data_IF_830165476480
#
_entry.id   IF_830165476480
#
_cell.length_a   1.000
_cell.length_b   1.000
_cell.length_c   1.000
_cell.angle_alpha   90.00
_cell.angle_beta   90.00
_cell.angle_gamma   90.00
#
_symmetry.space_group_name_H-M   'P 1'
#
loop_
_entity.id
_entity.type
_entity.pdbx_description
1 polymer ?
#
# COMPACT_ATOMS: atom_id res chain seq x y z
N UNK A 1 18.58 -5.19 -13.06
CA UNK A 1 18.66 -5.27 -11.35
C UNK A 1 19.30 -4.06 -11.36
N UNK A 2 19.22 -3.06 -9.97
CA UNK A 2 19.83 -2.08 -9.72
C UNK A 2 20.45 -1.69 -8.16
N UNK A 3 20.70 -1.33 -7.71
CA UNK A 3 21.35 -0.88 -6.72
C UNK A 3 20.77 0.36 -6.10
N UNK A 4 20.01 1.19 -5.40
CA UNK A 4 18.94 2.16 -5.01
C UNK A 4 20.61 2.94 -4.28
N UNK A 5 20.68 4.06 -4.74
CA UNK A 5 21.81 5.17 -4.13
C UNK A 5 20.58 5.68 -2.76
N UNK A 6 21.72 6.49 -1.98
CA UNK A 6 21.53 6.70 -0.65
C UNK A 6 20.22 8.14 -0.99
N UNK A 7 20.44 8.72 -2.24
CA UNK A 7 19.32 9.92 -2.17
C UNK A 7 17.98 9.44 -2.50
N UNK A 8 18.33 8.39 -3.74
CA UNK A 8 17.07 7.67 -4.30
C UNK A 8 16.27 6.89 -2.96
N UNK A 9 16.71 6.46 -2.02
CA UNK A 9 16.54 5.81 -0.50
C UNK A 9 15.63 7.55 -0.04
N UNK A 10 16.05 8.42 -0.24
CA UNK A 10 15.49 9.69 0.38
C UNK A 10 14.44 10.10 0.09
N UNK A 11 14.48 9.95 -1.36
CA UNK A 11 13.52 10.53 -2.30
C UNK A 11 12.49 9.90 -2.34
N UNK A 12 12.55 8.37 -2.00
CA UNK A 12 11.46 7.61 -1.82
C UNK A 12 10.64 7.74 -0.53
N UNK A 13 11.50 7.81 0.58
CA UNK A 13 10.55 8.02 1.95
C UNK A 13 9.80 9.62 2.08
N UNK A 14 10.73 10.66 1.19
CA UNK A 14 10.05 11.59 1.32
C UNK A 14 8.57 11.60 0.69
N UNK A 15 8.43 10.71 -0.77
CA UNK A 15 7.28 10.28 -1.61
C UNK A 15 6.07 9.53 -0.42
N UNK A 16 6.45 8.72 0.54
CA UNK A 16 5.62 7.95 1.30
C UNK A 16 4.98 8.63 2.34
N UNK A 17 6.08 10.02 2.52
CA UNK A 17 5.32 10.68 3.69
C UNK A 17 4.41 11.53 3.30
N UNK A 18 4.84 11.99 2.06
CA UNK A 18 3.74 13.15 1.24
C UNK A 18 2.19 12.41 0.58
N UNK A 19 2.66 11.24 0.22
CA UNK A 19 1.52 10.16 -0.09
C UNK A 19 0.32 10.05 0.85
N UNK A 20 1.12 9.28 2.71
CA UNK A 20 0.70 9.30 3.63
C UNK A 20 -0.70 10.38 3.87
N UNK A 21 0.37 12.23 3.92
CA UNK A 21 -0.45 13.38 3.97
C UNK A 21 -1.64 13.53 3.38
N UNK A 22 -1.67 12.95 1.86
CA UNK A 22 -2.64 13.02 0.73
C UNK A 22 -4.01 12.21 1.04
N UNK A 23 -3.64 11.08 1.69
CA UNK A 23 -4.62 9.80 1.94
C UNK A 23 -4.96 10.26 2.89
N UNK A 24 -4.42 10.70 4.08
CA UNK A 24 -5.14 11.07 5.41
C UNK A 24 -5.95 12.61 5.38
N UNK A 25 -5.82 13.02 4.23
CA UNK A 25 -6.81 14.51 4.29
C UNK A 25 -7.69 13.98 3.27
N UNK A 26 -7.59 13.29 2.63
CA UNK A 26 -8.73 12.57 1.72
C UNK A 26 -9.61 11.69 2.51
N UNK A 27 -9.30 11.03 3.25
CA UNK A 27 -10.18 10.25 4.10
C UNK A 27 -10.81 11.41 5.45
N UNK A 28 -10.28 12.41 5.62
CA UNK A 28 -10.62 12.99 6.97
C UNK A 28 -11.57 14.26 5.80
N UNK A 29 -11.60 14.73 4.53
CA UNK A 29 -12.43 15.17 3.60
C UNK A 29 -13.65 14.38 3.68
N UNK A 30 -13.48 12.85 3.36
CA UNK A 30 -14.61 12.18 3.31
C UNK A 30 -15.36 12.11 4.77
N UNK A 31 -15.13 12.44 5.99
CA UNK A 31 -15.65 12.44 7.41
C UNK A 31 -16.69 13.24 7.39
N UNK A 32 -15.39 14.96 6.90
CA UNK A 32 -16.15 16.14 7.14
C UNK A 32 -17.50 16.65 6.14
N UNK A 33 -17.57 15.75 5.15
CA UNK A 33 -18.61 15.89 4.26
C UNK A 33 -19.78 14.68 4.25
N UNK A 34 -19.13 13.76 5.44
CA UNK A 34 -20.01 13.02 5.26
C UNK A 34 -21.83 12.56 6.02
N UNK A 35 -22.96 12.32 5.00
CA UNK A 35 -24.44 12.85 5.64
C UNK A 35 -24.70 11.27 5.75
N UNK A 36 -25.14 10.74 7.00
CA UNK A 36 -25.89 9.86 7.11
C UNK A 36 -25.89 9.70 8.54
N UNK A 37 -26.21 8.27 8.93
CA UNK A 37 -26.05 8.02 10.31
C UNK A 37 -25.20 8.03 10.86
N UNK A 38 -25.15 8.80 12.00
CA UNK A 38 -23.92 9.15 13.01
C UNK A 38 -23.22 10.75 12.23
N UNK A 39 -24.30 10.60 12.15
CA UNK A 39 -23.63 12.20 11.41
C UNK A 39 -23.86 13.08 12.75
N UNK A 40 -24.36 13.23 13.52
CA UNK A 40 -24.16 14.02 14.89
C UNK A 40 -22.61 13.71 15.85
N UNK A 41 -22.00 12.43 15.33
CA UNK A 41 -20.48 12.77 15.88
C UNK A 41 -19.38 13.29 15.30
N UNK A 42 -18.50 13.76 16.25
CA UNK A 42 -17.64 14.73 15.27
C UNK A 42 -16.92 13.88 14.06
N UNK A 43 -16.87 14.57 12.89
CA UNK A 43 -15.74 13.88 11.93
C UNK A 43 -14.63 13.55 12.50
N UNK A 44 -14.19 12.14 11.95
CA UNK A 44 -12.69 11.41 12.55
C UNK A 44 -11.61 12.03 12.02
N UNK A 45 -10.61 12.31 12.93
CA UNK A 45 -9.23 12.85 12.57
C UNK A 45 -8.25 11.94 12.83
N UNK A 46 -7.27 11.73 12.07
CA UNK A 46 -6.22 10.92 11.99
C UNK A 46 -5.39 11.49 13.94
N UNK A 47 -4.92 10.46 14.27
CA UNK A 47 -4.12 11.01 15.01
C UNK A 47 -2.65 9.84 14.90
N UNK A 48 -1.61 10.74 15.24
CA UNK A 48 -0.56 10.01 14.80
C UNK A 48 0.70 9.85 15.86
N UNK A 49 1.15 8.84 15.90
CA UNK A 49 2.23 8.26 16.43
C UNK A 49 3.09 7.63 16.40
N UNK A 50 4.76 8.53 16.08
CA UNK A 50 5.87 7.78 16.00
C UNK A 50 6.24 6.78 16.59
N UNK A 51 7.22 6.06 16.18
CA UNK A 51 7.77 5.06 16.96
C UNK A 51 9.15 4.59 16.22
N UNK A 52 9.88 4.01 17.00
CA UNK A 52 11.38 3.79 16.59
C UNK A 52 11.74 2.13 16.88
N UNK A 53 12.40 1.86 15.66
CA UNK A 53 12.69 0.64 15.93
C UNK A 53 14.08 0.12 16.80
N UNK A 54 14.74 -0.61 17.38
CA UNK A 54 16.00 -0.66 18.45
C UNK A 54 17.25 -1.54 17.41
N UNK A 55 17.21 -2.25 16.23
CA UNK A 55 17.77 -2.81 14.87
C UNK A 55 17.73 -1.61 13.92
N UNK A 56 16.72 -0.26 14.18
CA UNK A 56 17.31 0.66 13.05
C UNK A 56 16.36 1.22 12.78
N UNK A 57 15.99 2.36 12.30
CA UNK A 57 14.53 3.48 11.63
C UNK A 57 13.55 3.07 12.85
N UNK A 58 12.37 3.64 11.80
CA UNK A 58 11.07 3.27 12.89
C UNK A 58 9.81 3.65 11.68
N UNK A 59 8.74 4.24 12.28
CA UNK A 59 7.85 5.11 11.42
C UNK A 59 6.99 5.74 12.19
N UNK A 60 6.02 6.14 11.45
CA UNK A 60 4.78 6.67 12.37
C UNK A 60 3.37 6.06 11.61
N UNK A 61 2.89 5.60 12.61
CA UNK A 61 1.17 5.06 12.71
C UNK A 61 0.23 6.42 12.42
N UNK A 62 -1.21 6.42 11.51
CA UNK A 62 -1.87 7.51 11.62
C UNK A 62 -2.88 6.60 11.67
N UNK A 63 -3.70 6.99 12.75
CA UNK A 63 -4.91 6.03 13.06
C UNK A 63 -6.34 7.19 13.18
N UNK A 64 -7.46 6.45 12.73
CA UNK A 64 -8.95 7.59 12.61
C UNK A 64 -9.64 6.60 12.96
N UNK A 65 -11.06 6.97 13.75
CA UNK A 65 -11.90 6.47 13.77
C UNK A 65 -12.89 7.83 13.79
N UNK A 66 -14.51 7.51 13.44
CA UNK A 66 -15.00 8.69 12.96
C UNK A 66 -16.27 8.02 12.52
N UNK A 67 -17.23 9.15 11.77
CA UNK A 67 -18.70 8.41 11.37
C UNK A 67 -19.27 7.86 10.26
N UNK A 68 -18.41 7.44 8.92
CA UNK A 68 -18.00 7.00 8.42
C UNK A 68 -17.36 5.79 8.21
N UNK A 69 -15.76 5.83 9.20
CA UNK A 69 -15.41 4.71 9.42
C UNK A 69 -15.47 4.22 10.21
N UNK A 70 -15.31 3.03 10.63
CA UNK A 70 -14.86 2.73 11.85
C UNK A 70 -13.31 2.19 12.51
N UNK A 71 -12.73 2.42 11.36
CA UNK A 71 -11.09 2.39 11.48
C UNK A 71 -10.38 2.29 10.28
N UNK A 72 -9.51 3.33 10.05
CA UNK A 72 -8.45 3.64 9.09
C UNK A 72 -7.06 3.40 9.87
N UNK A 73 -5.98 2.62 9.48
CA UNK A 73 -4.60 2.95 9.54
C UNK A 73 -4.17 2.97 8.47
N UNK A 74 -3.27 4.21 8.50
CA UNK A 74 -2.26 4.32 7.20
C UNK A 74 -0.91 5.05 8.28
N UNK A 75 -0.13 3.95 7.57
CA UNK A 75 1.05 3.29 8.26
C UNK A 75 2.78 3.83 7.06
N UNK A 76 3.58 4.94 7.52
CA UNK A 76 4.81 4.66 7.04
C UNK A 76 5.65 4.15 7.70
N UNK A 77 7.10 3.60 7.31
CA UNK A 77 7.57 2.99 7.78
C UNK A 77 9.30 2.93 7.03
N UNK A 78 10.37 3.26 7.67
CA UNK A 78 11.51 3.30 7.37
C UNK A 78 12.39 2.11 8.11
N UNK A 79 12.82 1.27 7.92
CA UNK A 79 13.42 0.41 9.10
C UNK A 79 14.69 -0.17 7.88
N UNK A 80 15.95 -0.63 8.85
CA UNK A 80 17.30 -0.83 7.96
C UNK A 80 17.90 -1.90 9.28
N UNK A 81 18.57 -2.66 9.02
CA UNK A 81 19.32 -3.77 9.79
C UNK A 81 20.32 -4.49 9.41
N UNK A 82 19.90 -5.72 9.60
CA UNK A 82 20.42 -7.17 9.78
C UNK A 82 19.54 -7.92 9.54
N UNK A 83 19.12 -9.23 8.65
CA UNK A 83 18.38 -10.32 8.36
C UNK A 83 18.66 -11.03 9.53
N UNK A 84 17.59 -12.01 10.06
CA UNK A 84 18.29 -13.47 10.59
C UNK A 84 18.50 -14.14 9.35
N UNK A 85 19.76 -15.50 9.55
CA UNK A 85 20.22 -16.32 8.64
C UNK A 85 19.35 -16.65 8.09
N UNK A 86 17.56 -17.26 8.54
CA UNK A 86 17.29 -18.14 7.89
C UNK A 86 15.83 -16.86 7.12
N UNK A 87 15.49 -15.15 7.03
CA UNK A 87 15.18 -14.11 6.13
C UNK A 87 16.39 -14.43 5.38
N UNK A 88 17.28 -13.85 5.41
CA UNK A 88 18.51 -13.65 4.57
C UNK A 88 18.40 -14.76 3.18
N UNK A 89 17.80 -15.98 3.11
CA UNK A 89 18.04 -16.65 2.03
C UNK A 89 16.61 -16.89 1.64
N UNK A 90 15.91 -15.94 2.10
CA UNK A 90 14.53 -16.01 1.32
C UNK A 90 14.40 -14.62 0.74
N UNK A 91 15.09 -13.72 1.08
CA UNK A 91 15.24 -12.00 0.38
C UNK A 91 16.58 -11.97 -0.17
N UNK A 92 15.93 -11.54 -1.53
CA UNK A 92 16.86 -11.19 -2.73
C UNK A 92 18.30 -10.08 -2.29
N UNK A 93 19.35 -10.87 -2.77
CA UNK A 93 20.82 -10.16 -2.45
C UNK A 93 21.01 -10.14 -0.93
N UNK A 94 20.24 -10.60 -0.16
CA UNK A 94 20.68 -10.93 1.28
C UNK A 94 21.47 -12.28 1.33
N UNK A 95 21.80 -13.11 0.68
CA UNK A 95 22.25 -13.70 0.65
C UNK A 95 23.29 -14.18 0.98
N UNK A 96 24.19 -13.73 1.19
CA UNK A 96 25.42 -13.51 1.27
C UNK A 96 26.06 -11.39 2.39
N UNK A 97 24.85 -11.24 2.32
CA UNK A 97 24.77 -9.89 2.69
C UNK A 97 23.76 -9.62 3.93
N UNK A 98 23.32 -9.59 5.11
CA UNK A 98 21.77 -9.77 5.82
C UNK A 98 21.61 -8.32 5.96
N UNK A 99 22.60 -7.43 5.34
CA UNK A 99 21.58 -6.12 5.64
C UNK A 99 20.96 -5.45 4.49
N UNK A 100 19.55 -5.24 5.33
CA UNK A 100 18.46 -4.45 4.19
C UNK A 100 18.42 -3.07 4.88
N UNK A 101 17.13 -2.08 3.88
CA UNK A 101 16.54 -1.25 4.15
C UNK A 101 15.41 -1.14 3.67
N UNK A 102 14.45 -0.94 3.52
CA UNK A 102 12.84 -0.86 3.87
C UNK A 102 12.42 0.02 3.73
N UNK A 103 11.37 0.72 2.74
CA UNK A 103 10.38 1.98 3.58
C UNK A 103 9.09 1.76 2.48
N UNK A 104 8.63 2.38 3.34
CA UNK A 104 6.73 1.79 2.40
C UNK A 104 5.84 2.65 3.31
N UNK A 105 4.87 2.43 2.79
CA UNK A 105 3.06 2.89 3.22
C UNK A 105 2.13 1.73 3.29
N UNK A 106 1.74 1.52 4.07
CA UNK A 106 0.43 0.36 4.01
C UNK A 106 -0.44 0.64 4.98
N UNK A 107 -1.95 0.96 4.27
CA UNK A 107 -3.23 1.27 4.90
C UNK A 107 -4.54 0.33 5.13
N UNK A 108 -5.07 0.15 5.75
CA UNK A 108 -6.19 -0.96 5.40
C UNK A 108 -7.85 0.43 6.35
N UNK A 109 -8.88 0.38 5.13
CA UNK A 109 -9.48 1.32 5.84
C UNK A 109 -11.12 0.17 5.98
N UNK A 110 -11.44 0.74 7.02
CA UNK A 110 -12.85 -0.13 6.88
C UNK A 110 -14.11 0.87 7.67
N UNK A 111 -15.00 0.39 6.79
CA UNK A 111 -16.59 1.50 7.41
C UNK A 111 -17.59 0.66 8.08
N UNK A 112 -18.35 1.69 8.55
CA UNK A 112 -19.41 0.78 9.35
C UNK A 112 -20.33 0.08 8.33
N UNK A 113 -20.28 0.74 7.49
CA UNK A 113 -21.60 0.33 6.62
C UNK A 113 -20.79 -0.96 6.05
N UNK A 114 -21.58 -2.11 6.16
CA UNK A 114 -21.26 -3.44 5.05
C UNK A 114 -21.56 -3.39 3.76
N UNK A 115 -22.00 -2.11 2.95
CA UNK A 115 -21.91 -1.94 1.89
C UNK A 115 -21.23 -1.06 1.23
N UNK A 116 -20.54 -0.40 1.98
CA UNK A 116 -19.24 0.18 1.60
C UNK A 116 -17.64 -0.76 1.83
N UNK A 117 -17.28 -1.35 0.59
CA UNK A 117 -16.00 -2.21 0.73
C UNK A 117 -14.95 -2.03 1.20
N UNK A 118 -14.24 -2.35 2.04
CA UNK A 118 -13.12 -2.46 2.70
C UNK A 118 -11.93 -2.14 2.01
N UNK A 119 -10.74 -1.67 1.76
CA UNK A 119 -9.96 -1.92 0.98
C UNK A 119 -8.86 -1.48 1.85
N UNK A 120 -7.79 -2.09 0.89
CA UNK A 120 -5.61 -2.22 1.25
C UNK A 120 -5.28 -1.21 0.55
N UNK A 121 -3.94 -1.07 0.80
CA UNK A 121 -3.03 -0.80 -0.05
C UNK A 121 -1.52 -0.67 0.30
N UNK A 122 -0.71 -1.04 -0.17
CA UNK A 122 0.34 -1.30 0.55
C UNK A 122 1.34 -0.74 -0.73
N UNK A 123 2.85 0.17 -0.87
CA UNK A 123 3.69 0.37 -1.70
C UNK A 123 4.78 0.33 -0.65
N UNK A 124 5.97 0.06 -1.58
CA UNK A 124 7.20 -0.30 -0.93
C UNK A 124 8.71 -0.35 -1.77
N UNK A 125 9.54 0.23 -1.01
CA UNK A 125 11.17 -0.10 -1.95
C UNK A 125 12.04 -0.61 -0.77
N UNK A 126 12.38 -1.99 -1.17
CA UNK A 126 13.65 -2.93 -0.56
C UNK A 126 14.87 -2.49 -1.03
N UNK A 127 15.67 -2.33 -0.63
CA UNK A 127 17.22 -2.97 -0.72
C UNK A 127 18.05 -3.47 -0.35
N UNK A 128 18.23 -4.32 -0.44
CA UNK A 128 19.70 -5.38 0.75
C UNK A 128 20.58 -5.06 -0.88
N UNK A 129 21.60 -5.91 -1.33
CA UNK A 129 22.68 -5.55 -2.32
C UNK A 129 21.75 -5.56 -3.71
N UNK A 130 20.46 -5.50 -3.83
CA UNK A 130 19.30 -5.58 -4.79
C UNK A 130 18.70 -4.55 -4.57
N UNK A 131 18.14 -3.53 -5.55
CA UNK A 131 16.70 -2.98 -4.70
C UNK A 131 15.85 -3.19 -6.01
N UNK A 132 14.84 -3.18 -5.26
CA UNK A 132 13.11 -3.43 -5.78
C UNK A 132 11.97 -2.69 -5.17
N UNK A 133 11.39 -2.29 -6.41
CA UNK A 133 9.78 -1.90 -5.78
C UNK A 133 8.82 -3.26 -5.39
N UNK A 134 7.92 -3.07 -4.77
CA UNK A 134 6.41 -3.85 -4.52
C UNK A 134 5.46 -3.01 -4.01
N UNK A 135 4.15 -3.67 -4.06
CA UNK A 135 2.96 -3.12 -3.76
C UNK A 135 1.96 -3.40 -4.29
N UNK A 136 1.07 -2.74 -4.18
CA UNK A 136 -0.35 -2.67 -4.74
C UNK A 136 -1.93 -2.71 -3.68
N UNK A 137 -2.68 -2.80 -4.52
CA UNK A 137 -4.07 -2.49 -3.87
C UNK A 137 -5.21 -3.19 -3.99
N UNK A 138 -6.06 -3.80 -3.50
CA UNK A 138 -7.07 -4.43 -3.28
C UNK A 138 -8.28 -4.34 -2.42
N UNK A 139 -9.69 -4.58 -3.39
CA UNK A 139 -11.31 -4.08 -2.70
C UNK A 139 -11.77 -5.16 -1.84
N UNK A 140 -12.37 -5.12 -0.41
CA UNK A 140 -12.94 -6.39 -0.34
C UNK A 140 -14.24 -6.20 0.17
N UNK A 141 -15.67 -6.09 -0.68
CA UNK A 141 -16.59 -5.88 0.18
C UNK A 141 -17.20 -6.49 0.71
N UNK A 142 -18.05 -6.66 1.31
CA UNK A 142 -19.12 -8.04 1.89
C UNK A 142 -20.41 -7.85 0.79
N UNK A 143 -20.69 -7.07 0.36
CA UNK A 143 -22.09 -7.00 -0.59
C UNK A 143 -21.13 -6.68 -2.09
N UNK A 144 -20.91 -7.39 -2.95
CA UNK A 144 -20.76 -7.02 -4.19
C UNK A 144 -21.42 -5.95 -5.23
N UNK A 145 -20.48 -4.72 -5.40
CA UNK A 145 -21.39 -4.11 -6.42
C UNK A 145 -20.14 -3.76 -7.53
N UNK A 146 -21.01 -4.16 -8.32
CA UNK A 146 -20.70 -4.28 -9.99
C UNK A 146 -19.97 -3.29 -10.32
N UNK A 147 -20.63 -1.83 -10.46
CA UNK A 147 -20.38 -0.50 -10.40
C UNK A 147 -19.01 0.06 -9.73
N UNK A 148 -18.84 -0.66 -8.36
CA UNK A 148 -17.63 -0.14 -7.75
C UNK A 148 -16.48 -0.97 -7.83
N UNK A 149 -16.50 -2.42 -7.99
CA UNK A 149 -15.86 -3.38 -8.46
C UNK A 149 -14.97 -2.78 -10.26
N UNK A 150 -15.67 -2.20 -10.97
CA UNK A 150 -15.25 -1.85 -12.36
C UNK A 150 -14.59 -0.67 -12.41
N UNK A 151 -15.30 0.32 -11.38
CA UNK A 151 -14.40 1.71 -11.32
C UNK A 151 -13.16 1.54 -10.62
N UNK A 152 -12.70 0.51 -9.35
CA UNK A 152 -11.57 0.36 -8.77
C UNK A 152 -10.81 -0.14 -9.75
N UNK A 153 -10.99 -1.79 -10.67
CA UNK A 153 -10.55 -2.03 -11.68
C UNK A 153 -9.88 -1.20 -12.80
N UNK A 154 -10.91 -0.39 -13.22
CA UNK A 154 -10.83 0.45 -14.52
C UNK A 154 -9.65 2.14 -13.90
N UNK A 155 -9.70 2.01 -12.80
CA UNK A 155 -9.12 2.87 -12.27
C UNK A 155 -7.29 2.44 -12.34
N UNK A 156 -7.11 0.88 -11.62
CA UNK A 156 -5.63 0.76 -11.74
C UNK A 156 -5.09 0.16 -12.97
N UNK A 157 -6.00 -0.33 -13.99
CA UNK A 157 -5.83 -0.71 -15.16
C UNK A 157 -5.05 0.41 -15.74
N UNK A 158 -6.15 1.36 -15.96
CA UNK A 158 -5.53 3.18 -16.19
C UNK A 158 -4.01 3.23 -15.82
N UNK A 159 -3.58 3.26 -14.54
CA UNK A 159 -2.65 3.45 -13.94
C UNK A 159 -1.71 2.52 -14.73
N UNK A 160 -1.55 1.32 -14.93
CA UNK A 160 -0.97 0.27 -15.37
C UNK A 160 -0.22 0.50 -16.17
N UNK A 161 -1.78 0.30 -17.41
CA UNK A 161 -1.41 0.91 -18.75
C UNK A 161 -0.79 1.97 -19.38
N UNK A 162 -0.38 3.54 -18.45
CA UNK A 162 0.46 4.45 -18.49
C UNK A 162 2.18 3.46 -18.75
N UNK A 163 2.37 2.35 -17.95
CA UNK A 163 3.78 2.34 -18.00
C UNK A 163 3.91 0.96 -19.10
N UNK A 164 3.09 0.18 -18.87
CA UNK A 164 2.97 -1.23 -19.58
C UNK A 164 1.89 -1.88 -19.42
N UNK A 165 1.45 -1.70 -20.92
CA UNK A 165 0.18 -3.00 -21.07
C UNK A 165 -0.08 -4.26 -20.69
N UNK A 166 1.03 -4.75 -20.36
CA UNK A 166 1.36 -6.03 -19.43
C UNK A 166 0.93 -6.14 -17.75
N UNK A 167 1.23 -4.82 -17.34
CA UNK A 167 0.81 -4.73 -16.67
C UNK A 167 -0.30 -5.44 -15.23
N UNK A 168 -1.28 -4.53 -16.20
CA UNK A 168 -2.52 -4.79 -15.23
C UNK A 168 -2.94 -6.63 -14.96
N UNK A 169 -2.88 -6.59 -16.23
CA UNK A 169 -3.38 -8.71 -16.08
C UNK A 169 -2.15 -8.96 -15.41
N UNK A 170 -1.58 -9.24 -15.42
CA UNK A 170 -0.45 -9.78 -14.63
C UNK A 170 -0.27 -9.44 -13.45
N UNK A 171 -0.46 -8.32 -12.64
CA UNK A 171 -0.43 -7.95 -11.31
C UNK A 171 -1.75 -8.35 -10.86
N UNK A 172 -2.54 -8.04 -11.47
CA UNK A 172 -4.27 -8.58 -11.06
C UNK A 172 -4.21 -10.24 -10.66
N UNK A 173 -3.99 -10.95 -11.51
CA UNK A 173 -3.38 -12.36 -12.07
C UNK A 173 -2.79 -12.64 -10.10
N UNK A 174 -1.29 -11.95 -10.14
CA UNK A 174 -0.97 -12.41 -8.85
C UNK A 174 -1.39 -11.51 -7.98
N UNK A 175 -2.14 -10.69 -7.69
CA UNK A 175 -3.35 -10.18 -6.59
C UNK A 175 -4.34 -11.36 -6.12
N UNK A 176 -4.96 -12.18 -7.13
CA UNK A 176 -5.56 -12.99 -6.77
C UNK A 176 -4.90 -14.47 -6.08
N UNK A 177 -3.99 -14.59 -6.30
CA UNK A 177 -3.27 -15.79 -6.07
C UNK A 177 -2.42 -15.63 -4.65
N UNK A 178 -2.18 -14.22 -4.40
CA UNK A 178 -1.21 -13.56 -3.32
C UNK A 178 -2.40 -13.88 -2.22
N UNK A 179 -3.71 -13.07 -2.16
CA UNK A 179 -4.56 -13.06 -1.22
C UNK A 179 -5.57 -13.95 -1.85
N UNK A 180 -5.60 -15.06 -1.87
CA UNK A 180 -6.59 -16.13 -1.98
C UNK A 180 -6.68 -16.66 -0.70
N UNK A 181 -7.79 -17.20 -0.32
CA UNK A 181 -8.48 -18.17 1.20
C UNK A 181 -8.45 -19.07 0.95
N UNK A 182 -7.28 -20.02 1.24
CA UNK A 182 -7.66 -21.36 0.92
C UNK A 182 -8.54 -22.07 1.93
N UNK A 183 -8.59 -21.86 2.74
CA UNK A 183 -10.27 -22.22 4.02
C UNK A 183 -11.52 -21.85 3.60
N UNK A 184 -11.72 -20.45 2.27
CA UNK A 184 -12.87 -20.46 1.75
C UNK A 184 -12.69 -20.87 0.03
N UNK A 185 -11.69 -21.44 -0.32
CA UNK A 185 -11.75 -21.27 -1.53
C UNK A 185 -12.13 -20.37 -2.58
N UNK A 186 -12.01 -19.46 -2.35
CA UNK A 186 -11.80 -17.80 -3.14
C UNK A 186 -10.79 -17.29 -3.20
N UNK A 187 -10.57 -16.05 -3.91
CA UNK A 187 -9.85 -15.04 -4.33
C UNK A 187 -10.56 -13.92 -3.02
N UNK A 188 -9.53 -12.94 -2.32
CA UNK A 188 -10.08 -12.30 -1.37
C UNK A 188 -10.34 -10.94 -2.11
N UNK A 189 -12.16 -11.14 -1.99
CA UNK A 189 -12.67 -9.76 -2.32
C UNK A 189 -13.22 -9.81 -4.06
N UNK A 190 -12.78 -8.61 -4.78
CA UNK A 190 -12.72 -8.65 -5.74
C UNK A 190 -11.16 -8.68 -6.36
N UNK A 191 -10.24 -8.92 -5.98
CA UNK A 191 -9.06 -8.15 -6.06
C UNK A 191 -8.71 -7.29 -6.44
N UNK A 192 -7.86 -6.52 -6.84
CA UNK A 192 -6.99 -5.38 -7.51
C UNK A 192 -5.60 -5.93 -8.63
N UNK A 193 -4.65 -5.19 -7.76
CA UNK A 193 -3.52 -5.36 -8.51
C UNK A 193 -2.28 -5.66 -7.24
N UNK A 194 -1.21 -6.78 -7.36
CA UNK A 194 -0.27 -6.97 -6.58
C UNK A 194 1.15 -7.09 -7.55
N UNK A 195 1.88 -5.79 -7.18
CA UNK A 195 3.63 -6.35 -7.54
C UNK A 195 4.75 -6.83 -6.64
N UNK A 196 5.26 -7.64 -6.93
CA UNK A 196 6.91 -7.40 -6.06
C UNK A 196 7.89 -8.07 -6.81
N UNK A 197 9.11 -7.62 -6.75
CA UNK A 197 10.17 -7.55 -6.97
C UNK A 197 10.40 -7.02 -8.31
N UNK A 198 9.72 -5.26 -8.52
CA UNK A 198 9.92 -4.70 -9.58
C UNK A 198 11.07 -3.90 -9.87
N UNK A 199 12.43 -4.86 -10.63
CA UNK A 199 13.94 -4.12 -10.74
C UNK A 199 14.24 -3.87 -11.94
N UNK A 200 13.40 -3.63 -12.53
CA UNK A 200 13.44 -2.89 -14.12
C UNK A 200 15.00 -1.70 -13.96
N UNK A 201 14.96 -0.63 -13.88
CA UNK A 201 15.37 0.49 -13.08
C UNK A 201 14.61 1.62 -12.05
N UNK A 202 15.64 2.55 -11.54
CA UNK A 202 15.04 2.98 -10.40
C UNK A 202 13.73 4.17 -10.76
N UNK A 203 14.15 5.05 -11.71
CA UNK A 203 13.12 5.61 -12.42
C UNK A 203 11.86 5.49 -12.81
N UNK A 204 12.07 4.46 -13.70
CA UNK A 204 10.50 3.96 -14.01
C UNK A 204 9.67 2.86 -13.18
N UNK A 205 9.99 2.40 -12.31
CA UNK A 205 9.53 1.49 -10.83
C UNK A 205 9.14 2.71 -10.48
N UNK A 206 10.16 3.29 -9.59
CA UNK A 206 9.16 4.33 -8.96
C UNK A 206 8.36 5.35 -9.53
N UNK A 207 8.32 5.54 -10.92
CA UNK A 207 7.44 6.24 -11.21
C UNK A 207 5.73 5.65 -11.30
N UNK A 208 5.89 4.21 -11.98
CA UNK A 208 4.78 3.62 -11.34
C UNK A 208 4.45 3.46 -9.85
N UNK A 209 5.01 3.27 -9.06
CA UNK A 209 4.84 2.80 -7.36
C UNK A 209 4.04 4.42 -7.21
N UNK A 210 4.74 5.51 -7.64
CA UNK A 210 3.87 6.95 -7.69
C UNK A 210 2.69 7.08 -8.42
N UNK A 211 2.58 6.38 -8.94
CA UNK A 211 1.50 5.98 -9.90
C UNK A 211 0.02 5.19 -9.27
N UNK A 212 0.52 4.02 -8.85
CA UNK A 212 -0.28 3.21 -7.66
C UNK A 212 -0.85 4.30 -6.84
N UNK A 213 0.11 4.52 -5.92
CA UNK A 213 -0.09 5.50 -4.72
C UNK A 213 -1.41 6.50 -4.82
N UNK A 214 -0.81 7.35 -5.88
CA UNK A 214 -1.57 8.52 -6.33
C UNK A 214 -3.21 8.38 -7.11
N UNK A 215 -3.45 7.16 -7.80
CA UNK A 215 -4.50 6.74 -8.13
C UNK A 215 -5.58 6.05 -7.12
N UNK A 216 -4.57 5.73 -5.90
CA UNK A 216 -5.82 5.18 -5.14
C UNK A 216 -6.41 6.34 -3.81
N UNK A 217 -5.28 7.66 -3.91
CA UNK A 217 -5.34 8.66 -3.24
C UNK A 217 -6.97 9.42 -3.79
N UNK A 218 -7.09 9.40 -5.04
CA UNK A 218 -7.68 10.05 -5.89
C UNK A 218 -9.22 9.07 -5.85
#
# INVERSE_FOLDING_TARGET
MYLSTKNQRLETQKWFEVLRDQICSSFEKLEQNYEGPKQSMPPGKFRRKKWHREGGGGGEMSIMEGRLFEKVGVNISTVMGELSPEFSKQIPGAENNPKFWASGISLVAHMWSPHIPAVHMNTRHIATTRSWFGGGADLTPMIINTEDKELFHTAFRSACNKHDDTYYARFKEWCDDYFYLKHRNEPRGVGGIFYDQLANNFEADFNFTKEVGSTFAN
#
